data_IF_162797102766
#
_entry.id   IF_162797102766
#
_cell.length_a   1.000
_cell.length_b   1.000
_cell.length_c   1.000
_cell.angle_alpha   90.00
_cell.angle_beta   90.00
_cell.angle_gamma   90.00
#
_symmetry.space_group_name_H-M   'P 1'
#
loop_
_entity.id
_entity.type
_entity.pdbx_description
1 polymer ?
#
# COMPACT_ATOMS: atom_id res chain seq x y z
N UNK A 1 -0.87 27.25 1.48
CA UNK A 1 -0.36 28.42 2.19
C UNK A 1 -0.94 29.76 1.64
N UNK A 2 -2.41 29.33 0.91
CA UNK A 2 -2.99 30.17 0.11
C UNK A 2 -4.31 29.20 0.36
N UNK A 3 -5.56 30.21 0.45
CA UNK A 3 -7.10 29.65 -0.01
C UNK A 3 -7.34 29.37 -0.90
N UNK A 4 -7.73 27.91 -0.77
CA UNK A 4 -8.13 26.99 -2.30
C UNK A 4 -9.60 26.54 -2.26
N UNK A 5 -10.37 26.32 -3.47
CA UNK A 5 -11.43 26.10 -3.64
C UNK A 5 -11.17 24.24 -3.91
N UNK A 6 -11.60 23.51 -3.08
CA UNK A 6 -11.64 22.09 -3.19
C UNK A 6 -13.53 22.14 -3.14
N UNK A 7 -13.77 21.09 -4.34
CA UNK A 7 -15.08 20.52 -4.62
C UNK A 7 -16.32 21.71 -4.25
N UNK A 8 -15.66 22.92 -4.45
CA UNK A 8 -16.74 23.71 -4.52
C UNK A 8 -16.89 24.61 -3.47
N UNK A 9 -15.82 23.91 -2.08
CA UNK A 9 -15.92 24.76 -0.78
C UNK A 9 -14.62 25.34 -0.54
N UNK A 10 -14.68 26.67 0.08
CA UNK A 10 -13.49 27.46 0.14
C UNK A 10 -12.71 26.64 1.57
N UNK A 11 -11.92 26.80 1.16
CA UNK A 11 -10.98 26.46 2.22
C UNK A 11 -9.60 27.45 2.46
N UNK A 12 -9.75 28.49 3.98
CA UNK A 12 -8.71 29.07 4.28
C UNK A 12 -7.33 28.59 4.28
N UNK A 13 -6.54 29.87 4.12
CA UNK A 13 -5.11 29.59 4.06
C UNK A 13 -4.67 28.92 5.86
N UNK A 14 -3.97 28.04 6.23
CA UNK A 14 -3.71 27.79 7.56
C UNK A 14 -4.94 26.54 7.77
N UNK A 15 -5.15 26.17 7.03
CA UNK A 15 -6.08 24.98 7.31
C UNK A 15 -5.32 24.09 6.93
N UNK A 16 -5.29 22.41 8.45
CA UNK A 16 -5.20 21.32 8.15
C UNK A 16 -5.95 20.59 7.03
N UNK A 17 -4.95 20.11 5.75
CA UNK A 17 -5.76 19.07 4.91
C UNK A 17 -5.59 17.76 5.17
N UNK A 18 -6.17 16.96 5.35
CA UNK A 18 -5.71 15.05 5.56
C UNK A 18 -6.29 14.61 4.45
N UNK A 19 -5.41 13.51 3.62
CA UNK A 19 -5.69 12.47 2.53
C UNK A 19 -6.09 11.46 3.42
N UNK A 20 -7.23 10.70 3.55
CA UNK A 20 -8.09 9.56 3.95
C UNK A 20 -7.21 8.46 2.67
N UNK A 21 -6.07 8.06 3.06
CA UNK A 21 -5.53 6.96 2.12
C UNK A 21 -5.88 5.59 2.05
N UNK A 22 -6.07 5.28 3.45
CA UNK A 22 -6.89 4.13 4.13
C UNK A 22 -7.85 3.73 3.58
N UNK A 23 -8.47 4.77 3.42
CA UNK A 23 -10.23 5.08 3.14
C UNK A 23 -10.18 4.97 1.29
N UNK A 24 -9.44 5.65 0.97
CA UNK A 24 -9.24 5.82 -0.74
C UNK A 24 -8.49 4.96 -1.54
N UNK A 25 -8.09 4.08 -0.51
CA UNK A 25 -7.17 2.43 -1.19
C UNK A 25 -8.66 1.46 -0.90
N UNK A 26 -9.62 1.87 -0.59
CA UNK A 26 -10.93 0.93 -0.15
C UNK A 26 -12.04 1.26 -1.06
N UNK A 27 -12.14 2.56 -1.17
CA UNK A 27 -13.48 2.93 -1.93
C UNK A 27 -13.09 2.68 -3.84
N UNK A 28 -14.96 2.31 -4.37
CA UNK A 28 -14.81 1.39 -5.58
C UNK A 28 -14.92 2.29 -6.01
N UNK A 29 -15.20 3.54 -5.97
CA UNK A 29 -15.08 4.80 -7.13
C UNK A 29 -13.79 5.05 -7.30
N UNK A 30 -12.73 4.91 -6.72
CA UNK A 30 -11.66 4.90 -7.07
C UNK A 30 -10.77 3.34 -7.57
N UNK A 31 -10.86 2.22 -7.07
CA UNK A 31 -10.44 1.70 -7.36
C UNK A 31 -11.37 0.35 -7.53
N UNK A 32 -11.74 -0.40 -8.31
CA UNK A 32 -12.68 -1.31 -9.13
C UNK A 32 -12.30 -2.66 -8.21
N UNK A 33 -13.18 -3.13 -7.59
CA UNK A 33 -12.97 -4.23 -6.46
C UNK A 33 -11.71 -3.89 -5.68
N UNK A 34 -12.15 -3.35 -4.54
CA UNK A 34 -10.72 -2.14 -3.60
C UNK A 34 -10.51 -3.95 -2.91
N UNK A 35 -11.27 -4.66 -2.31
CA UNK A 35 -10.54 -5.87 -1.53
C UNK A 35 -10.02 -6.83 -2.23
N UNK A 36 -9.99 -6.66 -3.31
CA UNK A 36 -9.11 -7.84 -4.09
C UNK A 36 -7.73 -7.42 -4.63
N UNK A 37 -6.89 -8.23 -4.11
CA UNK A 37 -5.22 -8.40 -4.40
C UNK A 37 -5.02 -8.14 -5.53
N UNK A 38 -4.69 -7.18 -6.78
CA UNK A 38 -4.61 -7.43 -7.97
C UNK A 38 -3.47 -6.68 -8.39
N UNK A 39 -2.18 -7.16 -8.44
CA UNK A 39 -1.18 -6.10 -8.79
C UNK A 39 -1.42 -5.42 -10.07
N UNK A 40 -1.63 -6.46 -11.41
CA UNK A 40 -2.15 -5.91 -12.56
C UNK A 40 -2.68 -4.79 -12.82
N UNK A 41 -3.60 -3.80 -11.98
CA UNK A 41 -3.60 -2.39 -11.78
C UNK A 41 -2.76 -1.56 -12.61
N UNK A 42 -1.59 -1.62 -11.84
CA UNK A 42 -0.66 -0.87 -11.75
C UNK A 42 0.25 -1.11 -12.84
N UNK A 43 0.09 -2.10 -14.10
CA UNK A 43 0.76 -2.06 -14.86
C UNK A 43 0.51 -0.40 -16.21
N UNK A 44 1.37 -0.52 -17.08
CA UNK A 44 1.13 0.67 -17.78
C UNK A 44 -0.15 1.45 -19.07
N UNK A 45 -1.14 0.09 -18.50
CA UNK A 45 -2.28 0.07 -19.42
C UNK A 45 -3.21 1.12 -18.99
N UNK A 46 -3.12 1.67 -17.82
CA UNK A 46 -4.06 2.16 -16.83
C UNK A 46 -3.66 3.75 -16.31
N UNK A 47 -4.77 4.32 -16.20
CA UNK A 47 -4.18 6.35 -15.59
C UNK A 47 -4.35 5.73 -14.23
N UNK A 48 -2.98 5.74 -13.57
CA UNK A 48 -3.30 5.28 -12.10
C UNK A 48 -3.06 7.02 -11.37
N UNK A 49 -3.33 7.90 -11.94
CA UNK A 49 -3.03 9.68 -11.20
C UNK A 49 -3.03 9.35 -9.53
N UNK A 50 -2.21 10.18 -9.30
CA UNK A 50 -3.10 10.26 -7.65
C UNK A 50 -3.17 9.03 -6.87
N UNK A 51 -2.76 7.57 -7.51
CA UNK A 51 -3.32 6.66 -6.99
C UNK A 51 -2.63 5.50 -5.70
N UNK A 52 -1.28 6.14 -5.73
CA UNK A 52 -0.01 5.77 -5.62
C UNK A 52 0.55 6.63 -4.79
N UNK A 53 0.09 6.49 -3.67
CA UNK A 53 0.66 7.51 -2.21
C UNK A 53 1.08 6.94 -1.54
N UNK A 54 1.03 5.60 -1.08
CA UNK A 54 1.79 5.41 0.10
C UNK A 54 3.16 5.73 0.72
N UNK A 55 4.34 6.51 -0.15
CA UNK A 55 5.14 6.94 0.26
C UNK A 55 4.86 8.78 0.48
N UNK A 56 4.14 8.97 0.20
CA UNK A 56 3.58 10.59 0.13
C UNK A 56 3.84 11.05 -1.33
N UNK A 57 4.19 12.01 -1.82
CA UNK A 57 4.12 13.01 -2.86
C UNK A 57 4.84 14.44 -2.69
N UNK A 58 5.72 14.88 -4.09
CA UNK A 58 6.40 16.11 -3.86
C UNK A 58 7.18 15.96 -3.07
N UNK A 59 8.27 17.30 -2.74
CA UNK A 59 9.66 17.26 -1.96
C UNK A 59 9.54 16.95 -0.62
N UNK A 60 8.13 16.52 0.71
CA UNK A 60 8.25 16.05 1.22
C UNK A 60 8.02 14.60 1.54
N UNK A 61 7.95 13.51 0.25
CA UNK A 61 7.43 12.22 0.04
C UNK A 61 8.54 11.68 1.44
N UNK A 62 8.29 10.66 1.38
CA UNK A 62 9.26 9.42 2.13
C UNK A 62 10.89 9.66 1.60
N UNK A 63 11.81 10.05 2.24
CA UNK A 63 13.16 10.33 2.06
C UNK A 63 13.28 8.77 2.14
N UNK A 64 12.97 7.90 2.68
CA UNK A 64 13.70 6.54 2.51
C UNK A 64 12.76 5.26 1.52
N UNK A 65 11.84 6.41 0.52
CA UNK A 65 11.25 5.44 -0.42
C UNK A 65 12.07 4.55 -1.26
N UNK A 66 13.51 4.88 -1.95
CA UNK A 66 13.93 4.24 -2.23
C UNK A 66 14.92 3.05 -2.19
N UNK A 67 15.44 3.37 -0.58
CA UNK A 67 16.04 2.38 -0.02
C UNK A 67 14.52 1.37 0.81
N UNK A 68 13.48 1.63 0.62
CA UNK A 68 12.50 0.80 0.77
C UNK A 68 12.19 -0.03 -0.14
N UNK A 69 11.52 0.87 -1.14
CA UNK A 69 11.68 0.04 -2.34
C UNK A 69 12.17 -1.16 -2.81
N UNK A 70 13.81 -0.83 -2.46
CA UNK A 70 14.80 -1.51 -3.25
C UNK A 70 15.07 -2.86 -2.04
N UNK A 71 14.95 -2.66 -0.86
CA UNK A 71 15.09 -3.51 -0.04
C UNK A 71 13.44 -4.60 -0.05
N UNK A 72 12.34 -3.93 -0.27
CA UNK A 72 11.26 -4.82 -0.41
C UNK A 72 11.37 -5.72 -1.53
N UNK A 73 11.81 -5.09 -2.91
CA UNK A 73 12.01 -5.93 -4.32
C UNK A 73 12.78 -7.09 -3.96
N UNK A 74 14.26 -6.97 -3.26
CA UNK A 74 15.03 -7.81 -2.85
C UNK A 74 14.72 -8.77 -2.62
N UNK A 75 14.43 -8.46 -1.27
CA UNK A 75 13.36 -9.65 -0.45
C UNK A 75 12.56 -10.34 -1.00
N UNK A 76 11.69 -9.59 -1.72
CA UNK A 76 10.46 -10.86 -2.65
C UNK A 76 10.74 -11.30 -3.66
N UNK A 77 12.40 -10.91 -4.12
CA UNK A 77 13.15 -11.53 -5.07
C UNK A 77 13.77 -12.95 -4.80
N UNK A 78 14.11 -12.64 -3.36
CA UNK A 78 14.52 -14.31 -2.93
C UNK A 78 13.87 -14.97 -2.45
N UNK A 79 12.83 -14.03 -1.52
CA UNK A 79 11.48 -15.25 -0.83
C UNK A 79 11.26 -16.18 -2.20
N UNK A 80 10.96 -15.38 -3.41
CA UNK A 80 10.09 -16.26 -4.51
C UNK A 80 10.62 -17.29 -5.12
N UNK A 81 12.13 -16.85 -5.23
CA UNK A 81 13.21 -17.82 -6.02
C UNK A 81 13.50 -18.94 -4.94
N UNK A 82 13.42 -18.39 -3.68
CA UNK A 82 13.98 -19.65 -2.93
C UNK A 82 12.62 -20.79 -2.05
N UNK A 83 11.55 -20.12 -1.90
CA UNK A 83 10.95 -20.86 -0.91
C UNK A 83 9.33 -20.58 -1.10
N UNK A 84 8.24 -21.03 -0.63
CA UNK A 84 6.89 -21.46 -1.25
C UNK A 84 6.71 -20.64 0.56
N UNK A 85 5.42 -19.83 0.39
CA UNK A 85 4.94 -19.15 1.78
C UNK A 85 3.90 -19.49 1.55
N UNK A 86 3.08 -19.83 2.83
CA UNK A 86 1.62 -20.85 2.87
C UNK A 86 1.11 -19.89 4.30
N UNK A 87 -0.25 -19.91 3.86
CA UNK A 87 -0.67 -19.42 5.43
C UNK A 87 -1.75 -19.83 5.74
N UNK A 88 -1.94 -20.28 7.57
CA UNK A 88 -2.77 -21.13 8.03
C UNK A 88 -4.59 -20.64 7.21
N UNK A 89 -4.99 -21.47 6.69
CA UNK A 89 -6.70 -21.72 6.22
C UNK A 89 -7.31 -20.68 6.84
N UNK A 90 -7.98 -20.16 6.80
CA UNK A 90 -9.37 -18.84 7.28
C UNK A 90 -8.87 -17.78 8.15
N UNK A 91 -7.62 -17.12 8.11
CA UNK A 91 -7.65 -15.98 8.71
C UNK A 91 -7.90 -14.51 7.78
N UNK A 92 -8.81 -14.54 8.92
CA UNK A 92 -9.11 -12.81 8.45
C UNK A 92 -8.91 -11.77 9.21
N UNK A 93 -7.06 -11.30 8.56
CA UNK A 93 -6.40 -10.79 9.59
C UNK A 93 -6.83 -8.64 9.17
N UNK A 94 -7.32 -8.01 10.84
CA UNK A 94 -7.85 -6.26 10.31
C UNK A 94 -6.93 -5.71 10.63
N UNK A 95 -7.04 -4.44 10.21
CA UNK A 95 -6.19 -3.80 10.52
C UNK A 95 -5.82 -2.69 12.02
N UNK A 96 -5.36 -2.64 12.66
CA UNK A 96 -5.11 -1.76 13.96
C UNK A 96 -4.39 -0.50 13.31
N UNK A 97 -5.12 0.66 14.34
CA UNK A 97 -3.96 1.76 13.89
C UNK A 97 -3.01 2.06 15.91
N UNK A 98 -1.90 1.94 15.57
CA UNK A 98 -0.51 1.80 16.65
C UNK A 98 0.22 3.07 15.87
N UNK A 99 0.11 4.74 15.87
CA UNK A 99 0.60 5.10 14.88
C UNK A 99 1.20 4.86 13.54
N UNK A 100 1.42 3.82 13.09
CA UNK A 100 1.12 3.15 12.73
C UNK A 100 0.45 1.94 11.54
N UNK A 101 -0.21 1.93 10.41
CA UNK A 101 -1.34 0.72 10.16
C UNK A 101 -0.45 -0.54 10.53
N UNK A 102 -0.98 -1.28 10.84
CA UNK A 102 -0.87 -2.76 11.62
C UNK A 102 -1.86 -3.96 11.78
N UNK A 103 -1.62 -5.29 11.11
CA UNK A 103 -2.03 -6.70 11.76
C UNK A 103 -2.78 -6.18 12.82
N UNK A 104 -3.79 -6.12 13.27
CA UNK A 104 -4.51 -6.91 14.59
C UNK A 104 -4.03 -7.59 15.52
N UNK A 105 -3.95 -8.84 14.70
CA UNK A 105 -3.24 -10.44 14.98
C UNK A 105 -2.11 -10.77 14.33
N UNK A 106 -1.06 -11.66 15.23
CA UNK A 106 0.48 -11.99 14.29
C UNK A 106 -0.17 -13.07 12.96
N UNK A 107 0.31 -12.66 12.58
CA UNK A 107 0.14 -13.71 11.01
C UNK A 107 1.38 -14.22 10.88
N UNK A 108 0.62 -15.95 10.87
CA UNK A 108 1.35 -17.08 11.13
C UNK A 108 1.38 -17.39 9.59
N UNK A 109 2.77 -17.60 9.35
CA UNK A 109 3.28 -18.03 7.98
C UNK A 109 4.01 -19.74 8.05
N UNK A 110 3.57 -20.38 7.18
CA UNK A 110 4.90 -21.70 7.13
C UNK A 110 5.26 -21.01 5.59
N UNK A 111 6.92 -21.61 5.78
CA UNK A 111 7.94 -21.09 4.45
C UNK A 111 8.18 -22.42 4.44
N UNK A 112 8.40 -22.77 3.21
CA UNK A 112 8.93 -24.60 2.65
C UNK A 112 9.87 -24.08 1.18
N UNK A 113 10.88 -24.52 1.64
CA UNK A 113 12.13 -24.91 0.42
C UNK A 113 11.11 -24.74 -0.98
N UNK A 114 11.26 -24.37 -2.05
CA UNK A 114 10.84 -24.54 -3.20
C UNK A 114 11.68 -25.86 -3.85
N UNK A 115 10.89 -26.95 -3.53
CA UNK A 115 11.27 -28.29 -4.41
C UNK A 115 11.88 -28.11 -5.76
N UNK A 116 13.10 -27.90 -6.01
CA UNK A 116 13.81 -28.00 -7.21
C UNK A 116 14.80 -26.76 -7.48
N UNK A 117 15.71 -26.65 -7.10
CA UNK A 117 17.30 -25.62 -7.20
C UNK A 117 18.34 -27.15 -6.34
N UNK A 118 19.00 -27.94 -7.69
CA UNK A 118 20.09 -28.10 -7.52
C UNK A 118 21.31 -27.08 -6.96
#
# INVERSE_FOLDING_TARGET
TEDIAIQNYHIPSGTLVQLGLFAMGRDPSVFPRPEQYQPSRWLRTENNYFRSLGFGFGPRQCLGRRIAETEMQLFLIHMLENFRVEKQRHVEVRSTFQLIVLPETPIILTIKPLQGQR
#
